data_IF_980544039771
#
_entry.id   IF_980544039771
#
_cell.length_a   1.000
_cell.length_b   1.000
_cell.length_c   1.000
_cell.angle_alpha   90.00
_cell.angle_beta   90.00
_cell.angle_gamma   90.00
#
_symmetry.space_group_name_H-M   'P 1'
#
loop_
_entity.id
_entity.type
_entity.pdbx_description
1 polymer ?
#
# COMPACT_ATOMS: atom_id res chain seq x y z
N UNK A 1 -0.62 8.93 -1.15
CA UNK A 1 0.46 8.39 -2.14
C UNK A 1 -0.34 9.08 -3.32
N UNK A 2 0.72 9.74 -4.08
CA UNK A 2 0.23 10.38 -5.19
C UNK A 2 0.54 9.12 -6.30
N UNK A 3 1.74 8.40 -5.95
CA UNK A 3 1.72 6.99 -7.23
C UNK A 3 0.39 6.15 -7.07
N UNK A 4 -0.16 5.80 -5.86
CA UNK A 4 -1.78 5.32 -5.92
C UNK A 4 -2.65 5.47 -7.47
N UNK A 5 -2.48 7.35 -7.69
CA UNK A 5 -3.40 7.30 -8.79
C UNK A 5 -2.28 7.36 -9.81
N UNK A 6 -1.61 7.42 -10.06
CA UNK A 6 -0.38 7.37 -11.30
C UNK A 6 -0.68 6.11 -12.15
N UNK A 7 -0.59 4.37 -10.95
CA UNK A 7 -0.20 3.76 -10.80
C UNK A 7 -1.99 2.74 -11.51
N UNK A 8 -2.99 3.31 -10.53
CA UNK A 8 -4.42 2.95 -10.71
C UNK A 8 -4.41 3.04 -11.93
N UNK A 9 -4.94 1.46 -12.90
CA UNK A 9 -5.21 2.03 -14.12
C UNK A 9 -6.87 2.36 -14.43
N UNK A 10 -7.49 3.16 -15.50
CA UNK A 10 -8.50 3.14 -15.69
C UNK A 10 -9.29 2.20 -16.39
N UNK A 11 -10.43 2.24 -16.45
CA UNK A 11 -11.63 1.20 -17.14
C UNK A 11 -11.10 0.88 -18.00
N UNK A 12 -10.66 1.63 -19.37
CA UNK A 12 -10.00 1.52 -20.34
C UNK A 12 -9.33 0.57 -20.09
N UNK A 13 -8.30 1.24 -19.27
CA UNK A 13 -6.60 0.74 -19.29
C UNK A 13 -6.63 -0.66 -18.59
N UNK A 14 -7.54 -1.33 -18.09
CA UNK A 14 -7.65 -2.42 -17.05
C UNK A 14 -7.21 -3.74 -17.36
N UNK A 15 -7.35 -3.95 -18.65
CA UNK A 15 -7.04 -5.12 -19.02
C UNK A 15 -5.52 -4.72 -19.92
N UNK A 16 -5.00 -3.93 -20.70
CA UNK A 16 -3.87 -3.76 -20.65
C UNK A 16 -3.06 -3.29 -19.55
N UNK A 17 -3.56 -3.09 -18.22
CA UNK A 17 -2.76 -3.28 -17.06
C UNK A 17 -2.65 -4.36 -16.42
N UNK A 18 -3.45 -5.24 -16.08
CA UNK A 18 -3.65 -6.53 -16.48
C UNK A 18 -2.78 -7.69 -16.62
N UNK A 19 -1.75 -7.27 -18.40
CA UNK A 19 -1.50 -7.69 -18.73
C UNK A 19 -0.15 -7.50 -19.06
N UNK A 20 0.32 -6.51 -17.68
CA UNK A 20 1.72 -6.07 -17.46
C UNK A 20 2.42 -5.95 -16.23
N UNK A 21 3.20 -6.94 -16.22
CA UNK A 21 3.97 -7.64 -14.83
C UNK A 21 4.35 -6.75 -13.92
N UNK A 22 5.22 -6.09 -14.57
CA UNK A 22 5.48 -4.52 -13.93
C UNK A 22 5.23 -3.88 -13.15
N UNK A 23 3.65 -3.48 -14.11
CA UNK A 23 2.97 -2.59 -13.71
C UNK A 23 2.03 -3.28 -12.13
N UNK A 24 1.80 -4.57 -12.41
CA UNK A 24 0.88 -5.27 -11.47
C UNK A 24 1.67 -5.48 -10.00
N UNK A 25 2.99 -5.66 -10.34
CA UNK A 25 4.05 -5.52 -9.50
C UNK A 25 4.24 -4.27 -8.63
N UNK A 26 4.41 -2.71 -9.31
CA UNK A 26 4.34 -1.34 -8.78
C UNK A 26 2.99 -1.22 -7.91
N UNK A 27 1.80 -1.86 -8.89
CA UNK A 27 0.82 -1.35 -7.92
C UNK A 27 0.45 -2.03 -6.85
N UNK A 28 0.43 -3.21 -7.12
CA UNK A 28 0.81 -4.39 -5.34
C UNK A 28 1.53 -3.72 -4.38
N UNK A 29 2.87 -2.65 -4.61
CA UNK A 29 3.45 -2.52 -4.06
C UNK A 29 2.98 -1.29 -3.04
N UNK A 30 2.24 -0.16 -3.86
CA UNK A 30 1.60 0.74 -3.68
C UNK A 30 0.79 0.61 -2.46
N UNK A 31 -0.49 -0.58 -3.08
CA UNK A 31 -1.36 -1.29 -2.21
C UNK A 31 -1.01 -1.37 -0.78
N UNK A 32 -0.09 -2.60 -0.80
CA UNK A 32 0.84 -2.82 0.20
C UNK A 32 1.00 -1.22 1.02
N UNK A 33 2.20 -0.49 0.56
CA UNK A 33 1.93 1.01 1.16
C UNK A 33 0.92 1.53 2.08
N UNK A 34 0.19 1.72 1.51
CA UNK A 34 -1.09 2.42 1.80
C UNK A 34 -1.83 1.69 3.06
N UNK A 35 -2.08 0.08 2.72
CA UNK A 35 -2.89 -1.05 3.74
C UNK A 35 -2.03 -0.75 4.72
N UNK A 36 -0.44 -0.81 4.67
CA UNK A 36 0.07 -0.62 5.91
C UNK A 36 -0.16 0.85 6.72
N UNK A 37 -0.39 1.75 6.45
CA UNK A 37 -0.73 3.15 6.89
C UNK A 37 -2.23 3.03 7.34
N UNK A 38 -3.27 2.14 6.88
CA UNK A 38 -4.12 2.10 7.92
C UNK A 38 -4.31 0.88 8.77
N UNK A 39 -3.71 -0.19 9.00
CA UNK A 39 -3.55 -1.61 9.36
C UNK A 39 -4.36 -1.32 11.06
N UNK A 40 -3.74 -0.21 11.74
CA UNK A 40 -4.03 -0.13 13.19
C UNK A 40 -5.79 0.08 13.38
N UNK A 41 -6.39 0.30 12.18
CA UNK A 41 -7.34 0.57 11.99
C UNK A 41 -8.46 -0.42 11.11
N UNK A 42 -7.41 -0.96 10.12
CA UNK A 42 -8.59 -2.18 9.80
C UNK A 42 -7.40 -3.42 9.08
N UNK A 43 -7.75 -4.25 10.06
CA UNK A 43 -6.19 -5.04 9.93
C UNK A 43 -6.97 -5.90 8.44
N UNK A 44 -7.82 -6.28 8.02
CA UNK A 44 -8.42 -6.98 6.95
C UNK A 44 -8.19 -6.54 6.02
N UNK A 45 -7.87 -5.46 5.58
CA UNK A 45 -7.54 -5.05 4.13
C UNK A 45 -5.93 -5.09 4.06
N UNK A 46 -5.42 -5.21 5.54
CA UNK A 46 -3.92 -5.43 5.30
C UNK A 46 -3.42 -7.18 4.70
N UNK A 47 -4.24 -7.95 5.56
CA UNK A 47 -4.12 -9.15 4.74
C UNK A 47 -4.30 -10.18 3.35
N UNK A 48 -4.95 -9.05 2.99
CA UNK A 48 -5.40 -9.20 1.33
C UNK A 48 -4.06 -8.26 0.44
N UNK A 49 -3.33 -7.15 1.19
CA UNK A 49 -2.72 -6.68 0.40
C UNK A 49 -1.14 -6.55 0.77
N UNK A 50 -0.87 -6.86 2.00
CA UNK A 50 0.27 -6.89 2.41
C UNK A 50 1.22 -8.13 1.70
N UNK A 51 2.55 -7.19 1.16
CA UNK A 51 3.58 -8.04 0.37
C UNK A 51 4.39 -9.20 1.44
N UNK A 52 4.72 -8.14 2.95
CA UNK A 52 5.14 -8.66 3.71
C UNK A 52 4.59 -8.31 5.04
N UNK A 53 4.75 -9.94 5.79
CA UNK A 53 3.61 -10.00 7.04
C UNK A 53 3.91 -9.62 8.05
N UNK A 54 3.39 -8.55 8.73
CA UNK A 54 3.48 -7.83 10.06
C UNK A 54 4.37 -8.99 11.18
N UNK A 55 3.97 -10.30 10.84
CA UNK A 55 4.48 -11.43 12.00
C UNK A 55 6.34 -11.99 11.17
N UNK A 56 6.47 -11.12 9.89
CA UNK A 56 7.99 -11.27 9.94
C UNK A 56 9.01 -10.75 11.06
N UNK A 57 9.67 -11.54 11.35
CA UNK A 57 10.91 -11.38 12.46
C UNK A 57 11.65 -9.83 12.32
N UNK A 58 11.64 -9.46 10.81
CA UNK A 58 12.53 -8.18 10.99
C UNK A 58 11.42 -6.68 10.67
N UNK A 59 10.22 -7.16 10.29
CA UNK A 59 9.45 -6.33 10.28
C UNK A 59 9.31 -4.79 11.40
N UNK A 60 8.94 -3.84 10.52
CA UNK A 60 9.27 -2.89 11.79
C UNK A 60 8.15 -1.74 10.93
N UNK A 61 7.22 -1.09 12.12
CA UNK A 61 6.19 -0.33 11.85
C UNK A 61 6.61 1.27 12.28
N UNK A 62 6.21 1.99 11.58
CA UNK A 62 7.09 3.24 11.36
C UNK A 62 5.51 4.04 12.49
N UNK A 63 5.52 3.96 13.50
CA UNK A 63 4.82 4.97 14.08
C UNK A 63 4.49 6.34 14.27
N UNK A 64 3.93 7.16 14.14
CA UNK A 64 3.87 8.13 13.57
C UNK A 64 3.71 9.33 15.02
N UNK A 65 4.18 10.30 15.04
CA UNK A 65 4.66 10.90 16.24
C UNK A 65 3.21 11.76 16.74
N UNK A 66 2.60 11.96 17.97
CA UNK A 66 1.58 13.19 18.05
C UNK A 66 1.96 14.52 17.74
N UNK A 67 1.15 15.19 16.93
CA UNK A 67 1.87 16.47 16.29
C UNK A 67 1.77 17.33 17.43
N UNK A 68 3.52 17.67 16.93
CA UNK A 68 3.73 18.84 17.78
C UNK A 68 3.37 20.18 17.67
N UNK A 69 2.26 21.24 18.41
CA UNK A 69 2.56 22.29 18.45
C UNK A 69 3.94 23.10 17.93
N UNK A 70 3.72 24.07 16.90
CA UNK A 70 4.64 25.18 17.03
C UNK A 70 4.21 26.04 17.79
N UNK A 71 4.54 26.76 19.06
CA UNK A 71 4.65 27.85 19.62
C UNK A 71 4.91 29.07 18.69
#
# INVERSE_FOLDING_TARGET
CRYLYDWMPSLDMFYSGMMDIERQFSFRFILDAVAKHRMVYNNEFFYGTASVSKFETDYVEKVLSVRKNII
#
